data_IF_555068919164
#
_entry.id   IF_555068919164
#
_cell.length_a   1.000
_cell.length_b   1.000
_cell.length_c   1.000
_cell.angle_alpha   90.00
_cell.angle_beta   90.00
_cell.angle_gamma   90.00
#
_symmetry.space_group_name_H-M   'P 1'
#
loop_
_entity.id
_entity.type
_entity.pdbx_description
1 polymer ?
#
# COMPACT_ATOMS: atom_id res chain seq x y z
N UNK A 1 6.53 22.14 9.80
CA UNK A 1 7.17 21.47 9.00
C UNK A 1 6.09 20.31 8.78
N UNK A 2 6.72 19.46 7.69
CA UNK A 2 6.07 17.79 7.70
C UNK A 2 6.64 17.16 8.84
N UNK A 3 5.93 16.06 9.46
CA UNK A 3 6.43 15.71 10.84
C UNK A 3 7.55 14.63 9.73
N UNK A 4 8.60 14.48 10.38
CA UNK A 4 9.82 13.62 9.75
C UNK A 4 9.38 11.94 9.73
N UNK A 5 8.75 11.52 10.72
CA UNK A 5 7.94 10.39 11.24
C UNK A 5 6.84 10.26 10.20
N UNK A 6 6.67 9.46 9.15
CA UNK A 6 5.24 9.30 8.62
C UNK A 6 4.17 8.41 9.40
N UNK A 7 4.73 6.91 10.07
CA UNK A 7 4.66 6.44 10.64
C UNK A 7 4.92 5.91 12.16
N UNK A 8 4.00 5.88 12.98
CA UNK A 8 4.92 5.58 14.08
C UNK A 8 3.80 4.55 15.09
N UNK A 9 4.31 3.44 15.70
CA UNK A 9 3.42 2.49 15.88
C UNK A 9 4.35 2.29 17.56
N UNK A 10 3.34 2.42 18.42
CA UNK A 10 3.53 1.77 19.81
C UNK A 10 2.83 0.77 20.62
N UNK A 11 3.52 0.03 21.04
CA UNK A 11 2.70 -1.65 22.15
C UNK A 11 2.09 -1.87 21.12
N UNK A 12 1.75 -1.74 19.70
CA UNK A 12 0.57 -2.54 18.88
C UNK A 12 0.35 -3.66 19.17
N UNK A 13 -0.77 -4.25 19.54
CA UNK A 13 -1.09 -5.29 19.77
C UNK A 13 -2.43 -6.14 18.62
N UNK A 14 -2.90 -7.18 17.94
CA UNK A 14 -4.17 -7.19 17.58
C UNK A 14 -4.40 -8.99 18.34
N UNK A 15 -5.37 -9.10 18.97
CA UNK A 15 -6.02 -10.39 18.89
C UNK A 15 -7.38 -10.48 18.12
N UNK A 16 -7.73 -12.06 17.67
CA UNK A 16 -8.98 -12.44 16.99
C UNK A 16 -9.44 -13.55 17.80
N UNK A 17 -10.85 -13.42 18.11
CA UNK A 17 -11.74 -14.32 18.30
C UNK A 17 -12.07 -13.92 20.13
N UNK A 18 -12.13 -15.02 21.11
CA UNK A 18 -13.20 -14.56 22.60
C UNK A 18 -12.59 -15.96 23.27
N UNK A 19 -12.09 -15.19 24.77
CA UNK A 19 -12.16 -16.55 25.87
C UNK A 19 -10.93 -17.38 25.43
N UNK A 20 -11.05 -18.71 25.55
CA UNK A 20 -10.28 -19.83 24.82
C UNK A 20 -9.85 -19.90 23.16
N UNK A 21 -10.26 -19.09 22.84
CA UNK A 21 -10.38 -19.47 21.06
C UNK A 21 -9.54 -17.89 20.72
N UNK A 22 -8.92 -17.46 21.38
CA UNK A 22 -7.98 -15.67 21.24
C UNK A 22 -7.18 -16.40 20.35
N UNK A 23 -6.94 -15.93 19.50
CA UNK A 23 -6.10 -15.76 18.70
C UNK A 23 -4.81 -14.65 18.66
N UNK A 24 -3.91 -14.54 19.03
CA UNK A 24 -2.78 -13.02 19.21
C UNK A 24 -2.20 -13.09 18.58
N UNK A 25 -2.33 -12.40 17.17
CA UNK A 25 -1.85 -11.91 16.00
C UNK A 25 -0.27 -11.20 15.60
N UNK A 26 -0.59 -10.03 16.48
CA UNK A 26 0.47 -9.30 17.33
C UNK A 26 0.55 -8.78 18.50
N UNK A 27 1.84 -8.84 19.07
CA UNK A 27 1.91 -9.13 20.41
C UNK A 27 2.86 -7.78 20.97
N UNK A 28 3.11 -6.59 20.22
CA UNK A 28 3.60 -5.56 20.83
C UNK A 28 4.66 -5.38 19.51
N UNK A 29 3.91 -4.71 18.96
CA UNK A 29 4.89 -4.21 17.72
C UNK A 29 5.54 -2.75 17.80
N UNK A 30 6.55 -2.64 17.66
CA UNK A 30 6.97 -1.01 17.96
C UNK A 30 7.67 -0.43 16.37
N UNK A 31 7.42 0.15 15.66
CA UNK A 31 7.73 0.93 14.70
C UNK A 31 7.79 2.16 14.18
N UNK A 32 8.69 2.50 13.67
CA UNK A 32 8.92 4.09 12.93
C UNK A 32 9.83 4.05 11.56
N UNK A 33 8.78 4.62 11.03
CA UNK A 33 8.64 5.06 9.40
C UNK A 33 9.59 6.42 9.41
N UNK A 34 10.19 7.26 8.50
CA UNK A 34 10.32 8.54 8.16
C UNK A 34 9.91 8.45 6.87
N UNK A 35 9.77 10.02 6.06
CA UNK A 35 9.20 10.14 5.24
C UNK A 35 10.07 9.98 4.19
N UNK A 36 9.75 9.20 2.87
CA UNK A 36 10.43 8.89 1.92
C UNK A 36 11.68 8.02 2.43
N UNK A 37 11.51 7.15 3.26
CA UNK A 37 11.57 5.76 3.56
C UNK A 37 11.05 4.88 3.06
N UNK A 38 12.04 3.55 2.55
CA UNK A 38 11.26 2.10 1.57
C UNK A 38 11.54 1.09 3.14
N UNK A 39 10.27 0.40 3.24
CA UNK A 39 10.21 -0.59 4.45
C UNK A 39 9.75 -1.94 3.67
N UNK A 40 10.35 -3.29 3.81
CA UNK A 40 9.52 -4.47 3.72
C UNK A 40 9.57 -5.11 5.15
N UNK A 41 8.37 -5.95 4.77
CA UNK A 41 7.68 -6.51 6.12
C UNK A 41 7.96 -7.91 5.27
N UNK A 42 9.01 -8.94 5.95
CA UNK A 42 9.09 -10.04 5.33
C UNK A 42 8.41 -11.18 6.69
N UNK A 43 8.58 -12.17 6.25
CA UNK A 43 8.02 -13.40 7.34
C UNK A 43 7.41 -14.46 6.81
N UNK A 44 6.97 -15.79 7.85
CA UNK A 44 6.10 -16.92 7.46
C UNK A 44 4.93 -16.52 6.69
N UNK A 45 4.21 -17.10 5.92
CA UNK A 45 2.62 -17.24 5.67
C UNK A 45 1.49 -17.33 6.76
N UNK A 46 0.33 -16.11 7.03
CA UNK A 46 0.07 -16.34 8.11
C UNK A 46 0.20 -15.51 9.36
N UNK A 47 1.57 -15.40 9.24
CA UNK A 47 2.34 -14.42 10.36
C UNK A 47 1.95 -12.88 10.99
N UNK A 48 0.51 -12.48 10.53
CA UNK A 48 0.31 -11.21 10.64
C UNK A 48 0.72 -9.92 9.54
N UNK A 49 1.29 -10.39 8.86
CA UNK A 49 2.15 -8.81 8.07
C UNK A 49 0.67 -8.31 6.97
N UNK A 50 -0.04 -8.91 6.70
CA UNK A 50 -1.32 -8.34 6.07
C UNK A 50 -1.67 -7.47 6.85
N UNK A 51 -2.57 -8.30 8.25
CA UNK A 51 -2.90 -7.65 9.34
C UNK A 51 -2.44 -6.30 9.64
N UNK A 52 -0.76 -6.81 9.45
CA UNK A 52 -0.37 -5.33 10.29
C UNK A 52 -0.02 -4.13 8.89
N UNK A 53 -0.41 -4.78 8.17
CA UNK A 53 0.17 -3.32 6.56
C UNK A 53 -1.41 -2.69 6.91
N UNK A 54 -2.42 -3.46 6.98
CA UNK A 54 -3.83 -2.69 7.21
C UNK A 54 -4.27 -1.88 7.99
N UNK A 55 -3.87 -2.19 9.25
CA UNK A 55 -3.92 -1.25 10.70
C UNK A 55 -2.89 -0.02 10.90
N UNK A 56 -1.46 -0.47 9.84
CA UNK A 56 -1.18 0.93 9.47
C UNK A 56 -1.53 1.63 8.62
N UNK A 57 -2.14 1.39 7.81
CA UNK A 57 -3.02 1.74 6.75
C UNK A 57 -4.58 2.50 7.44
N UNK A 58 -5.00 2.18 8.35
CA UNK A 58 -5.98 2.87 8.78
C UNK A 58 -7.39 2.03 7.99
N UNK A 59 -6.87 0.42 7.78
CA UNK A 59 -8.31 -0.24 6.78
C UNK A 59 -8.64 -0.86 8.28
N UNK A 60 -7.76 -1.09 9.10
CA UNK A 60 -8.47 -2.13 10.66
C UNK A 60 -7.78 -1.52 11.85
N UNK A 61 -8.50 -2.00 12.55
CA UNK A 61 -7.57 -1.81 14.15
C UNK A 61 -7.28 -3.09 14.88
N UNK A 62 -5.96 -2.49 15.85
CA UNK A 62 -5.82 -2.88 16.44
C UNK A 62 -6.47 -3.73 17.70
N UNK A 63 -6.10 -4.68 18.82
CA UNK A 63 -6.67 -4.76 20.13
C UNK A 63 -6.43 -3.78 20.92
N UNK A 64 -5.26 -3.30 21.16
CA UNK A 64 -4.47 -1.91 21.92
C UNK A 64 -3.13 -1.55 21.10
N UNK A 65 -2.64 -0.53 21.81
CA UNK A 65 -1.36 0.17 20.89
C UNK A 65 -1.93 1.34 20.47
N UNK A 66 -0.83 2.28 20.14
CA UNK A 66 -1.18 3.63 19.66
C UNK A 66 -0.71 3.49 17.78
N UNK A 67 -1.33 3.96 16.86
CA UNK A 67 -0.92 3.99 15.85
C UNK A 67 -1.18 5.28 14.89
N UNK A 68 -0.18 6.14 14.76
CA UNK A 68 -0.04 7.72 14.30
C UNK A 68 0.26 7.43 12.51
N UNK A 69 -0.83 8.00 11.37
CA UNK A 69 -0.16 7.83 9.91
C UNK A 69 -0.22 9.55 9.82
N UNK A 70 0.73 9.89 8.77
CA UNK A 70 0.89 11.14 8.60
C UNK A 70 0.63 12.36 9.94
N UNK A 71 1.46 11.87 11.19
CA UNK A 71 0.79 12.77 12.24
C UNK A 71 -0.12 12.73 13.14
N UNK A 72 -1.15 11.64 12.59
CA UNK A 72 -2.76 11.52 12.81
C UNK A 72 -2.64 10.44 13.72
N UNK A 73 -3.43 10.73 14.86
CA UNK A 73 -3.35 8.63 15.53
C UNK A 73 -5.04 8.29 15.23
N UNK A 74 -4.54 7.60 14.51
CA UNK A 74 -5.77 6.51 14.15
C UNK A 74 -6.75 5.73 15.16
N UNK A 75 -6.26 5.32 16.73
CA UNK A 75 -7.01 4.86 17.61
C UNK A 75 -8.54 6.43 17.88
N UNK A 76 -8.15 7.35 17.52
CA UNK A 76 -8.84 8.79 17.70
C UNK A 76 -9.61 8.68 16.70
N UNK A 77 -9.79 8.06 15.62
CA UNK A 77 -10.29 8.55 14.62
C UNK A 77 -11.47 7.69 14.39
N UNK A 78 -12.76 8.35 13.76
CA UNK A 78 -13.65 7.19 13.55
C UNK A 78 -13.72 6.85 11.73
N UNK A 79 -14.41 6.18 11.15
CA UNK A 79 -14.10 5.27 10.29
C UNK A 79 -14.19 6.50 8.84
N UNK A 80 -15.23 7.61 9.24
CA UNK A 80 -15.14 8.85 8.27
C UNK A 80 -13.96 9.77 8.09
N UNK A 81 -13.30 9.95 8.94
CA UNK A 81 -12.11 10.50 9.47
C UNK A 81 -11.14 9.61 8.45
N UNK A 82 -10.92 8.08 8.96
CA UNK A 82 -9.95 7.28 8.37
C UNK A 82 -10.25 7.37 6.51
N UNK A 83 -11.35 7.31 6.48
CA UNK A 83 -11.53 7.49 4.95
C UNK A 83 -10.88 8.85 4.07
N UNK A 84 -11.02 9.85 4.85
CA UNK A 84 -10.32 11.37 4.19
C UNK A 84 -9.11 10.67 4.60
N UNK A 85 -8.52 10.47 5.83
CA UNK A 85 -6.69 10.60 5.32
C UNK A 85 -6.31 9.35 4.71
N UNK A 86 -7.23 8.33 4.76
CA UNK A 86 -6.61 7.42 3.29
C UNK A 86 -6.84 7.83 1.75
N UNK A 87 -7.72 8.66 1.63
CA UNK A 87 -8.02 9.25 0.40
C UNK A 87 -7.20 10.43 0.27
N UNK A 88 -6.59 11.19 1.21
CA UNK A 88 -5.50 12.27 0.73
C UNK A 88 -4.30 11.75 0.83
N UNK A 89 -3.60 10.85 0.96
CA UNK A 89 -2.21 10.42 1.94
C UNK A 89 -2.02 8.86 1.83
N UNK A 90 -2.73 8.21 1.29
CA UNK A 90 -2.79 6.26 0.85
C UNK A 90 -3.22 6.39 -0.27
N UNK A 91 -2.14 5.70 -0.82
CA UNK A 91 -2.28 4.67 -1.85
C UNK A 91 -2.05 3.35 -1.65
N UNK A 92 -3.21 2.29 -2.54
CA UNK A 92 -3.01 1.16 -2.31
C UNK A 92 -2.03 0.30 -3.52
N UNK A 93 -1.67 -0.93 -3.59
CA UNK A 93 -1.16 -2.11 -4.54
C UNK A 93 -1.68 -3.37 -3.89
N UNK A 94 -2.31 -4.28 -4.19
CA UNK A 94 -2.34 -5.57 -4.15
C UNK A 94 -2.34 -6.33 -4.91
N UNK A 95 -2.15 -7.97 -4.49
CA UNK A 95 -1.86 -9.15 -5.53
C UNK A 95 -3.32 -9.19 -6.10
N UNK A 96 -3.82 -9.14 -6.13
CA UNK A 96 -5.14 -9.34 -6.91
C UNK A 96 -5.31 -8.14 -7.52
N UNK A 97 -4.71 -7.00 -7.90
CA UNK A 97 -4.81 -5.92 -8.24
C UNK A 97 -5.99 -5.04 -7.83
N UNK A 98 -7.03 -5.42 -7.32
CA UNK A 98 -8.13 -5.23 -6.57
C UNK A 98 -8.84 -3.82 -7.47
N UNK A 99 -8.67 -3.88 -9.37
CA UNK A 99 -9.78 -3.14 -10.08
C UNK A 99 -10.84 -3.51 -10.27
N UNK A 100 -11.46 -2.13 -10.01
CA UNK A 100 -13.31 -2.21 -10.33
C UNK A 100 -13.41 -2.75 -11.91
N UNK A 101 -14.19 -3.76 -11.63
CA UNK A 101 -14.34 -4.52 -13.04
C UNK A 101 -15.70 -4.02 -14.19
N UNK A 102 -16.26 -3.32 -13.74
CA UNK A 102 -16.98 -2.62 -14.46
C UNK A 102 -16.48 -1.03 -14.97
N UNK A 103 -15.41 -0.63 -14.47
CA UNK A 103 -14.47 0.49 -14.97
C UNK A 103 -13.20 0.28 -16.12
N UNK A 104 -13.39 1.16 -16.61
CA UNK A 104 -12.25 0.81 -17.77
C UNK A 104 -10.93 1.26 -16.91
N UNK A 105 -9.42 0.77 -17.92
CA UNK A 105 -8.46 1.79 -16.79
C UNK A 105 -8.16 2.75 -16.37
N UNK A 106 -8.42 4.03 -17.53
CA UNK A 106 -8.72 5.25 -17.50
C UNK A 106 -9.55 5.53 -15.97
N UNK A 107 -10.68 5.24 -16.10
CA UNK A 107 -11.84 5.82 -14.79
C UNK A 107 -11.45 5.05 -13.91
N UNK A 108 -10.64 3.40 -13.55
CA UNK A 108 -10.09 3.05 -11.91
C UNK A 108 -9.18 4.12 -11.48
N UNK A 109 -8.36 4.41 -12.82
CA UNK A 109 -6.85 5.17 -12.32
C UNK A 109 -7.34 7.01 -11.86
N UNK A 110 -8.90 7.12 -12.39
CA UNK A 110 -8.90 8.14 -12.28
C UNK A 110 -9.58 8.70 -10.86
N UNK A 111 -9.89 7.74 -10.22
CA UNK A 111 -11.05 7.30 -8.75
C UNK A 111 -10.57 8.27 -7.88
N UNK A 112 -9.06 7.78 -7.46
CA UNK A 112 -8.70 8.14 -5.82
C UNK A 112 -8.52 9.66 -6.21
N UNK A 113 -8.18 10.00 -7.36
CA UNK A 113 -8.00 12.11 -7.67
C UNK A 113 -9.29 12.86 -7.33
N UNK A 114 -10.41 12.06 -8.01
CA UNK A 114 -12.12 12.24 -7.81
C UNK A 114 -12.29 12.51 -6.37
N UNK A 115 -11.77 11.52 -5.75
CA UNK A 115 -12.36 11.36 -4.56
C UNK A 115 -12.01 12.31 -3.24
N UNK A 116 -11.04 12.66 -3.94
CA UNK A 116 -9.98 13.74 -2.74
C UNK A 116 -10.51 15.11 -3.22
N UNK A 117 -11.09 15.54 -4.12
CA UNK A 117 -11.77 16.41 -4.46
C UNK A 117 -11.75 17.12 -5.85
N UNK A 118 -10.38 16.61 -6.60
CA UNK A 118 -9.98 17.35 -8.16
C UNK A 118 -10.96 17.15 -9.01
N UNK A 119 -11.23 18.40 -9.75
CA UNK A 119 -12.05 18.28 -11.04
C UNK A 119 -11.67 17.32 -12.00
N UNK A 120 -12.68 16.67 -12.62
CA UNK A 120 -12.86 15.69 -13.47
C UNK A 120 -12.18 15.96 -14.59
N UNK A 121 -11.37 16.58 -14.83
CA UNK A 121 -10.83 17.29 -16.36
C UNK A 121 -9.21 17.12 -15.73
N UNK A 122 -8.77 17.16 -14.61
CA UNK A 122 -7.55 17.36 -14.05
C UNK A 122 -7.19 15.78 -13.41
N UNK A 123 -8.06 15.47 -12.88
CA UNK A 123 -7.78 13.76 -12.57
C UNK A 123 -7.95 12.90 -13.36
N UNK A 124 -8.53 13.28 -14.73
CA UNK A 124 -8.74 12.54 -15.99
C UNK A 124 -6.97 12.37 -16.75
N UNK A 125 -6.97 13.80 -17.06
CA UNK A 125 -5.20 14.12 -17.33
C UNK A 125 -4.27 13.51 -16.73
N UNK A 126 -4.13 13.22 -15.15
CA UNK A 126 -3.35 12.96 -14.34
C UNK A 126 -3.30 11.46 -14.89
N UNK A 127 -4.71 10.48 -14.45
CA UNK A 127 -4.63 9.19 -14.94
C UNK A 127 -4.06 9.05 -16.50
N UNK A 128 -4.49 9.67 -17.50
CA UNK A 128 -3.92 9.48 -18.81
C UNK A 128 -2.23 9.95 -18.67
N UNK A 129 -2.03 10.68 -18.36
CA UNK A 129 -0.32 10.26 -18.19
C UNK A 129 0.35 9.60 -17.46
N UNK A 130 0.10 9.34 -16.22
CA UNK A 130 0.55 8.27 -15.81
C UNK A 130 0.25 6.73 -16.70
N UNK A 131 -1.38 6.35 -17.28
CA UNK A 131 -1.20 5.23 -17.82
C UNK A 131 -0.41 5.06 -19.23
N UNK A 132 -0.05 6.45 -19.64
CA UNK A 132 0.85 6.43 -21.21
C UNK A 132 2.61 6.34 -20.45
N UNK A 133 3.02 7.13 -19.41
CA UNK A 133 4.24 6.87 -18.82
C UNK A 133 4.10 5.18 -18.39
N UNK A 134 3.43 4.07 -18.37
CA UNK A 134 3.34 3.39 -17.68
C UNK A 134 3.27 2.16 -19.33
N UNK A 135 2.94 2.63 -20.56
CA UNK A 135 3.21 1.64 -21.55
C UNK A 135 1.74 1.46 -21.65
N UNK A 136 0.85 1.93 -20.89
CA UNK A 136 -0.84 1.66 -21.76
C UNK A 136 -1.29 2.63 -21.81
N UNK A 137 -1.02 3.54 -22.94
CA UNK A 137 -1.58 5.03 -23.27
C UNK A 137 -2.45 4.17 -24.59
N UNK A 138 -3.06 2.79 -25.31
CA UNK A 138 -3.61 2.37 -25.92
C UNK A 138 -4.26 1.49 -25.13
N UNK A 139 -4.42 1.29 -23.81
CA UNK A 139 -5.33 0.31 -23.06
C UNK A 139 -6.34 1.22 -22.34
N UNK A 140 -6.25 2.49 -22.63
CA UNK A 140 -7.29 3.43 -21.60
C UNK A 140 -8.92 2.91 -21.07
N UNK A 141 -9.32 2.84 -22.50
CA UNK A 141 -10.73 2.52 -22.84
C UNK A 141 -11.11 0.76 -22.31
N UNK A 142 -9.92 0.18 -22.11
CA UNK A 142 -10.40 -1.73 -21.87
C UNK A 142 -10.41 -1.90 -20.68
N UNK A 143 -11.38 -2.16 -20.41
CA UNK A 143 -12.22 -3.38 -19.24
C UNK A 143 -10.61 -4.25 -18.38
N UNK A 144 -10.67 -4.68 -16.92
CA UNK A 144 -9.90 -5.13 -16.40
C UNK A 144 -9.44 -6.61 -17.01
N UNK A 145 -11.09 -6.90 -17.22
CA UNK A 145 -11.08 -8.50 -18.42
C UNK A 145 -11.05 -8.34 -18.91
N UNK A 146 -10.66 -7.36 -19.89
CA UNK A 146 -9.56 -7.48 -21.42
C UNK A 146 -7.74 -7.26 -20.96
N UNK A 147 -7.37 -7.32 -20.10
CA UNK A 147 -5.75 -6.90 -19.61
C UNK A 147 -5.48 -8.08 -19.20
N UNK A 148 -3.94 -8.13 -19.49
CA UNK A 148 -3.26 -9.31 -18.92
C UNK A 148 -2.99 -8.96 -17.63
N UNK A 149 -2.32 -9.70 -16.67
CA UNK A 149 -2.29 -10.07 -14.82
C UNK A 149 -0.81 -8.49 -15.20
N UNK A 150 -0.29 -8.41 -16.41
CA UNK A 150 0.96 -7.47 -15.88
C UNK A 150 0.46 -5.98 -16.24
N UNK A 151 -0.48 -5.98 -17.43
CA UNK A 151 -1.60 -4.58 -17.53
C UNK A 151 -2.19 -3.78 -16.21
N UNK A 152 -3.01 -5.41 -16.05
CA UNK A 152 -3.74 -5.01 -14.57
C UNK A 152 -2.89 -4.46 -13.68
N UNK A 153 -1.73 -4.88 -13.92
CA UNK A 153 -0.97 -4.71 -12.14
C UNK A 153 -0.30 -2.80 -12.59
N UNK A 154 -0.06 -2.68 -13.45
CA UNK A 154 0.26 -1.55 -14.08
C UNK A 154 -0.69 -0.08 -13.97
N UNK A 155 -2.27 -0.83 -13.99
CA UNK A 155 -3.27 -0.07 -14.17
C UNK A 155 -3.33 0.41 -12.31
N UNK A 156 -3.25 -0.66 -11.27
CA UNK A 156 -3.62 -0.68 -10.07
C UNK A 156 -1.91 0.51 -9.70
N UNK A 157 -0.81 0.35 -10.35
CA UNK A 157 -0.45 1.12 -9.61
C UNK A 157 -0.27 2.50 -10.17
N UNK A 158 -0.63 2.72 -11.74
CA UNK A 158 -1.29 4.50 -12.23
C UNK A 158 -2.15 4.77 -11.16
N UNK A 159 -3.34 3.83 -10.35
CA UNK A 159 -4.21 4.12 -9.45
C UNK A 159 -3.99 4.56 -8.53
N UNK A 160 -2.66 4.00 -8.05
CA UNK A 160 -1.99 4.24 -6.27
C UNK A 160 -1.31 5.65 -6.48
N UNK A 161 -0.64 5.58 -7.19
CA UNK A 161 0.29 7.18 -7.89
C UNK A 161 -0.56 8.58 -8.25
N UNK A 162 -1.62 8.35 -9.24
CA UNK A 162 -2.67 9.55 -9.85
C UNK A 162 -3.70 10.33 -8.23
N UNK A 163 -3.57 9.62 -6.74
CA UNK A 163 -3.93 10.06 -5.78
C UNK A 163 -2.39 10.86 -5.75
N UNK A 164 -1.68 10.83 -5.66
CA UNK A 164 0.04 11.67 -5.14
C UNK A 164 0.22 11.41 -3.56
N UNK A 165 0.29 9.97 -3.44
CA UNK A 165 0.04 9.39 -1.80
C UNK A 165 1.43 9.93 -0.85
N UNK A 166 1.52 10.04 0.28
CA UNK A 166 2.63 10.32 0.92
C UNK A 166 2.92 9.13 1.31
N UNK A 167 2.24 8.24 1.60
CA UNK A 167 2.68 6.39 1.97
C UNK A 167 1.84 5.77 0.73
N UNK A 168 2.60 4.97 0.19
CA UNK A 168 2.36 3.54 -0.46
C UNK A 168 2.37 2.21 0.41
N UNK A 169 1.15 1.81 0.39
CA UNK A 169 1.16 -0.25 0.73
C UNK A 169 0.62 -0.45 0.10
N UNK A 170 1.42 -2.04 -0.19
CA UNK A 170 1.58 -2.64 -0.96
C UNK A 170 2.00 -4.36 -0.50
N UNK A 171 0.95 -4.88 -0.51
CA UNK A 171 0.71 -6.30 -0.14
C UNK A 171 0.97 -7.03 -1.20
N UNK A 172 2.14 -7.85 -1.59
CA UNK A 172 2.28 -8.64 -2.28
C UNK A 172 2.18 -8.51 -4.26
N UNK A 173 2.74 -7.03 -4.25
CA UNK A 173 2.56 -7.07 -5.47
C UNK A 173 3.16 -7.31 -6.70
N UNK A 174 4.12 -8.26 -6.59
CA UNK A 174 4.28 -8.82 -7.39
C UNK A 174 3.78 -10.53 -7.82
N UNK A 175 3.61 -10.81 -6.46
CA UNK A 175 3.12 -11.85 -5.88
C UNK A 175 2.02 -13.13 -6.91
N UNK A 176 1.23 -12.23 -8.13
CA UNK A 176 0.26 -12.77 -8.83
C UNK A 176 0.63 -12.79 -10.60
N UNK A 177 1.78 -12.69 -10.60
CA UNK A 177 2.80 -12.64 -11.71
C UNK A 177 3.77 -13.39 -12.30
N UNK A 178 4.21 -14.00 -13.54
CA UNK A 178 5.44 -14.58 -13.58
C UNK A 178 6.52 -13.67 -13.20
N UNK A 179 7.74 -14.27 -13.06
CA UNK A 179 8.53 -13.55 -12.48
C UNK A 179 9.71 -12.65 -13.52
N UNK A 180 9.44 -12.70 -14.92
CA UNK A 180 9.92 -11.92 -15.78
C UNK A 180 9.17 -10.27 -15.38
N UNK A 181 7.37 -10.91 -15.41
CA UNK A 181 6.47 -9.24 -15.31
C UNK A 181 6.89 -8.65 -14.09
N UNK A 182 7.22 -9.70 -12.86
CA UNK A 182 7.34 -8.89 -11.77
C UNK A 182 8.04 -8.39 -11.61
N UNK A 183 9.73 -8.54 -12.10
CA UNK A 183 10.59 -7.55 -12.07
C UNK A 183 10.48 -6.85 -12.84
N UNK A 184 9.62 -6.40 -13.88
CA UNK A 184 9.27 -5.27 -14.73
C UNK A 184 7.90 -4.30 -13.64
N UNK A 185 7.61 -5.08 -12.85
CA UNK A 185 6.51 -4.64 -12.46
C UNK A 185 7.29 -3.79 -10.81
N UNK A 186 8.03 -4.21 -10.24
CA UNK A 186 9.21 -4.17 -9.59
C UNK A 186 10.11 -2.72 -9.97
N UNK A 187 10.43 -2.79 -11.02
CA UNK A 187 11.23 -1.91 -11.50
C UNK A 187 10.51 -0.48 -11.47
N UNK A 188 9.17 -0.67 -12.08
CA UNK A 188 8.03 0.47 -12.18
C UNK A 188 7.57 1.40 -11.27
N UNK A 189 7.32 0.10 -10.00
CA UNK A 189 6.67 0.32 -8.85
C UNK A 189 8.32 1.60 -7.67
N UNK A 190 9.09 1.06 -7.97
CA UNK A 190 10.59 1.97 -7.62
C UNK A 190 10.78 3.23 -8.04
N UNK A 191 10.37 3.18 -9.49
CA UNK A 191 10.89 4.41 -10.09
C UNK A 191 9.70 5.45 -9.70
N UNK A 192 8.65 4.68 -9.75
CA UNK A 192 7.56 6.07 -9.49
C UNK A 192 7.87 6.42 -7.90
N UNK A 193 8.24 5.53 -6.87
CA UNK A 193 8.08 5.64 -5.72
C UNK A 193 9.30 7.16 -5.32
N UNK A 194 10.51 6.67 -5.92
CA UNK A 194 11.40 7.76 -6.47
C UNK A 194 11.06 8.92 -6.55
N UNK A 195 10.34 9.31 -7.91
CA UNK A 195 10.02 10.08 -8.51
C UNK A 195 8.78 11.02 -7.88
N UNK A 196 7.84 10.24 -7.15
CA UNK A 196 6.90 11.25 -6.52
C UNK A 196 7.28 10.91 -4.53
N UNK A 197 8.63 10.66 -4.64
CA UNK A 197 9.39 11.07 -3.22
C UNK A 197 7.66 10.44 -1.60
N UNK A 198 7.56 9.36 -2.44
CA UNK A 198 6.50 8.63 -1.69
C UNK A 198 7.25 7.74 -1.03
N UNK A 199 6.98 7.02 0.48
CA UNK A 199 7.05 6.13 1.66
C UNK A 199 6.41 5.38 1.24
N UNK A 200 6.84 4.13 1.19
CA UNK A 200 6.64 3.01 0.74
C UNK A 200 6.65 1.79 1.71
N UNK A 201 5.69 1.37 2.11
CA UNK A 201 5.41 0.13 3.06
C UNK A 201 5.05 -1.63 2.38
N UNK A 202 6.08 -1.94 1.98
CA UNK A 202 5.80 -3.52 1.43
C UNK A 202 5.82 -4.41 2.27
N UNK A 203 4.65 -5.64 1.87
CA UNK A 203 4.56 -6.75 2.13
C UNK A 203 4.98 -7.80 1.59
N UNK A 204 6.10 -8.59 1.46
CA UNK A 204 6.42 -9.65 0.11
C UNK A 204 7.31 -10.77 1.05
N UNK A 205 7.23 -11.80 0.26
CA UNK A 205 7.60 -12.78 0.52
C UNK A 205 9.12 -13.46 -0.86
N UNK A 206 9.07 -12.48 -1.42
CA UNK A 206 10.39 -12.34 -2.43
C UNK A 206 11.69 -11.35 -1.44
N UNK A 207 12.48 -12.04 -1.29
CA UNK A 207 13.56 -12.02 -0.49
C UNK A 207 14.35 -10.31 -1.90
N UNK A 208 14.57 -11.02 -2.66
CA UNK A 208 14.93 -10.14 -3.36
C UNK A 208 14.64 -8.86 -3.86
N UNK A 209 13.18 -8.87 -4.19
CA UNK A 209 12.43 -7.78 -3.63
C UNK A 209 12.08 -6.60 -2.72
N UNK A 210 12.35 -7.41 -1.21
CA UNK A 210 12.81 -6.86 0.10
C UNK A 210 14.27 -5.99 0.16
N UNK A 211 15.00 -6.51 -0.72
CA UNK A 211 16.46 -6.33 -0.48
C UNK A 211 16.54 -4.73 -1.37
N UNK A 212 15.79 -4.81 -2.11
CA UNK A 212 16.13 -2.89 -2.76
C UNK A 212 15.19 -2.24 -1.81
N UNK A 213 14.83 -2.31 -0.99
CA UNK A 213 14.20 -1.44 0.43
C UNK A 213 15.24 -1.11 0.85
N UNK A 214 15.03 -0.09 1.95
CA UNK A 214 16.08 0.49 2.55
C UNK A 214 16.37 -0.02 3.67
N UNK A 215 15.31 -0.50 4.64
CA UNK A 215 14.83 -1.25 5.89
C UNK A 215 13.88 -2.49 5.37
N UNK A 216 14.42 -4.11 5.95
CA UNK A 216 14.18 -5.17 6.03
C UNK A 216 13.43 -5.56 7.44
N UNK A 217 12.25 -5.85 7.78
CA UNK A 217 11.52 -6.32 8.87
C UNK A 217 11.08 -7.41 8.89
N UNK A 218 11.44 -8.62 9.72
CA UNK A 218 11.00 -9.62 9.78
C UNK A 218 9.91 -9.45 10.46
N UNK A 219 8.34 -10.03 10.44
CA UNK A 219 7.42 -10.39 11.71
C UNK A 219 7.48 -11.80 11.61
N UNK A 220 7.75 -12.04 12.93
CA UNK A 220 8.10 -13.16 13.93
C UNK A 220 7.37 -13.27 15.54
N UNK A 221 6.33 -14.46 15.99
CA UNK A 221 5.73 -13.96 17.23
C UNK A 221 4.46 -13.07 17.19
N UNK A 222 4.53 -12.22 16.25
CA UNK A 222 3.73 -11.04 16.76
C UNK A 222 4.76 -9.79 16.72
N UNK A 223 6.18 -10.09 16.79
CA UNK A 223 6.72 -8.75 16.46
C UNK A 223 7.90 -8.40 15.83
N UNK A 224 8.08 -7.39 15.38
CA UNK A 224 9.53 -7.13 14.10
C UNK A 224 10.68 -6.56 14.52
N UNK A 225 11.49 -7.64 14.02
CA UNK A 225 12.71 -7.49 13.97
C UNK A 225 13.31 -7.18 12.80
N UNK A 226 14.44 -6.40 13.08
CA UNK A 226 15.16 -5.76 11.83
C UNK A 226 16.20 -7.04 11.34
N UNK A 227 16.41 -7.19 9.82
CA UNK A 227 17.04 -7.76 9.54
C UNK A 227 18.42 -6.94 9.39
N UNK A 228 19.30 -7.52 9.19
CA UNK A 228 20.96 -6.99 8.82
C UNK A 228 21.21 -7.39 7.54
#
# INVERSE_FOLDING_TARGET
MPAENIVEVHHLKKSVGQGEHELSILTGVELVVKRGETIALVGELGSGKSTLLAILAGLDDGSSGEVSLVGQPLHNMDEEARAKLRAKHVGFVFQSFMLIPTLNALENVELPALLRGESSAESRNGAKALLEQLGLGKRLDHLPAQLSGGEQQRVALARAFNGRPDVLFADEPTGNLDRQTGDKIADLLFSLNREHGTTLIMVTHDLQLAARCDRCLRLVNGQLQEEA
#
